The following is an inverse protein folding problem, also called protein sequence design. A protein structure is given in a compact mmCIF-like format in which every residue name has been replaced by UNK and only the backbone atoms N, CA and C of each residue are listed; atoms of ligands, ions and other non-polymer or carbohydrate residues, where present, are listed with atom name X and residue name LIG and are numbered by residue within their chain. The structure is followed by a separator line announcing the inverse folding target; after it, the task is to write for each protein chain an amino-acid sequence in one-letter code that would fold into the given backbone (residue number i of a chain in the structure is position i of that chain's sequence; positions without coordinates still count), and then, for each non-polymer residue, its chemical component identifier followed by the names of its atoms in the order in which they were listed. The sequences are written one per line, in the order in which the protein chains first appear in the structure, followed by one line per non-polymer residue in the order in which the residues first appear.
data_IF_349598630672
#
_entry.id   IF_349598630672
#
_cell.length_a   1.000
_cell.length_b   1.000
_cell.length_c   1.000
_cell.angle_alpha   90.00
_cell.angle_beta   90.00
_cell.angle_gamma   90.00
#
_symmetry.space_group_name_H-M   'P 1'
#
loop_
_entity.id
_entity.type
_entity.pdbx_description
1 polymer ?
#
# COMPACT_ATOMS: atom_id res chain seq x y z
N UNK A 1 -13.94 -14.39 -13.77
CA UNK A 1 -14.13 -12.90 -13.72
C UNK A 1 -14.40 -12.86 -11.69
N UNK A 2 -13.48 -12.51 -10.90
CA UNK A 2 -13.96 -12.20 -10.08
C UNK A 2 -13.94 -10.78 -9.69
N UNK A 3 -15.68 -10.39 -10.25
CA UNK A 3 -15.91 -8.94 -9.58
C UNK A 3 -15.43 -8.65 -8.22
N UNK A 4 -14.56 -7.98 -7.36
CA UNK A 4 -14.20 -8.34 -6.49
C UNK A 4 -15.77 -6.85 -5.68
N UNK A 5 -16.27 -7.51 -5.07
CA UNK A 5 -17.01 -7.29 -3.90
C UNK A 5 -16.33 -5.87 -3.14
N UNK A 6 -16.52 -4.73 -3.76
CA UNK A 6 -15.72 -3.44 -3.57
C UNK A 6 -16.85 -2.94 -2.12
N UNK A 7 -16.26 -3.13 -1.11
CA UNK A 7 -17.41 -2.94 0.57
C UNK A 7 -18.19 -1.80 0.19
N UNK A 8 -19.22 -1.57 0.42
CA UNK A 8 -20.23 -0.21 0.53
C UNK A 8 -19.95 0.62 1.69
N UNK A 9 -19.03 0.23 2.64
CA UNK A 9 -18.60 1.16 3.85
C UNK A 9 -17.57 1.64 4.49
N UNK A 10 -17.41 2.50 3.31
CA UNK A 10 -16.44 3.44 3.26
C UNK A 10 -16.09 4.53 4.86
N UNK A 11 -17.43 4.84 4.32
CA UNK A 11 -16.87 5.86 5.69
C UNK A 11 -17.76 5.98 6.98
N UNK A 12 -17.73 4.83 7.41
CA UNK A 12 -18.27 4.25 8.41
C UNK A 12 -17.47 4.37 10.04
N UNK A 13 -16.18 4.45 9.62
CA UNK A 13 -15.37 5.35 10.87
C UNK A 13 -14.75 6.61 10.66
N UNK A 14 -15.59 7.78 9.92
CA UNK A 14 -15.26 8.90 9.84
C UNK A 14 -15.74 9.10 11.21
N UNK A 15 -15.26 10.57 11.48
CA UNK A 15 -15.74 11.27 12.78
C UNK A 15 -15.76 12.84 12.40
N UNK A 16 -16.09 12.62 11.12
CA UNK A 16 -16.50 14.23 10.84
C UNK A 16 -18.05 14.20 10.64
N UNK A 17 -18.12 15.12 11.54
CA UNK A 17 -20.06 15.56 11.35
C UNK A 17 -20.59 16.00 10.31
N UNK A 18 -19.66 16.31 9.37
CA UNK A 18 -19.90 16.69 7.62
C UNK A 18 -20.80 15.53 6.92
N UNK A 19 -22.10 15.95 5.94
CA UNK A 19 -22.84 15.35 5.80
C UNK A 19 -22.06 14.39 4.42
N UNK A 20 -22.39 13.10 4.31
CA UNK A 20 -21.62 12.50 3.14
C UNK A 20 -22.01 12.86 2.12
N UNK A 21 -20.23 13.22 1.21
CA UNK A 21 -20.49 14.11 -0.18
C UNK A 21 -21.19 13.13 -1.04
N UNK A 22 -21.53 13.82 -2.28
CA UNK A 22 -21.96 13.30 -3.61
C UNK A 22 -20.70 12.25 -4.06
N UNK A 23 -20.40 11.05 -4.25
CA UNK A 23 -19.52 10.52 -4.81
C UNK A 23 -19.62 9.75 -5.60
N UNK A 24 -19.33 10.41 -7.12
CA UNK A 24 -18.94 9.13 -8.12
C UNK A 24 -18.34 8.24 -8.27
N UNK A 25 -18.69 6.97 -8.43
CA UNK A 25 -17.88 5.89 -8.89
C UNK A 25 -17.19 5.52 -9.78
N UNK A 26 -16.28 5.45 -9.77
CA UNK A 26 -15.09 5.10 -11.12
C UNK A 26 -14.58 3.52 -10.71
N UNK A 27 -14.69 2.95 -12.03
CA UNK A 27 -13.95 2.03 -12.08
C UNK A 27 -12.65 1.92 -13.16
N UNK A 28 -11.89 1.12 -11.93
CA UNK A 28 -10.51 1.58 -11.91
C UNK A 28 -9.88 -0.14 -12.40
N UNK A 29 -10.02 -0.26 -13.80
CA UNK A 29 -9.31 -1.44 -14.46
C UNK A 29 -7.92 -1.37 -14.56
N UNK A 30 -6.71 -2.33 -14.02
CA UNK A 30 -5.59 -2.55 -13.86
C UNK A 30 -5.41 -3.84 -14.80
N UNK A 31 -4.32 -3.42 -15.94
CA UNK A 31 -3.95 -4.95 -16.59
C UNK A 31 -3.21 -6.01 -15.13
N UNK A 32 -3.69 -6.85 -15.52
CA UNK A 32 -3.52 -8.77 -15.05
C UNK A 32 -1.57 -8.26 -15.63
N UNK A 33 -0.55 -9.04 -14.11
CA UNK A 33 0.71 -9.32 -14.42
C UNK A 33 0.36 -10.34 -13.23
N UNK A 34 1.77 -10.99 -13.33
CA UNK A 34 1.74 -12.06 -12.50
C UNK A 34 2.68 -11.65 -11.60
N UNK A 35 2.72 -11.25 -10.36
CA UNK A 35 3.21 -10.81 -9.51
C UNK A 35 3.83 -12.01 -8.32
N UNK A 36 5.25 -11.72 -8.00
CA UNK A 36 6.00 -13.11 -7.31
C UNK A 36 5.25 -12.76 -5.90
N UNK A 37 4.43 -13.66 -5.55
CA UNK A 37 3.79 -13.88 -3.91
C UNK A 37 4.93 -14.35 -3.11
N UNK A 38 5.03 -13.08 -2.03
CA UNK A 38 5.93 -12.46 -1.37
C UNK A 38 6.81 -11.23 -1.42
N UNK A 39 6.78 -11.18 -2.63
CA UNK A 39 7.67 -9.74 -2.93
C UNK A 39 6.46 -8.13 -2.66
N UNK A 40 5.07 -8.42 -2.33
CA UNK A 40 4.36 -7.41 -1.82
C UNK A 40 4.68 -7.31 -0.36
N UNK A 41 5.05 -5.77 -0.40
CA UNK A 41 5.62 -4.73 0.98
C UNK A 41 4.40 -3.78 1.75
N UNK A 42 4.01 -3.57 2.92
CA UNK A 42 3.37 -2.73 3.18
C UNK A 42 4.20 -1.82 3.88
N UNK A 43 4.14 0.01 3.58
CA UNK A 43 4.85 0.56 3.84
C UNK A 43 4.06 1.67 4.93
N UNK A 44 4.89 1.39 6.14
CA UNK A 44 4.02 3.16 7.08
C UNK A 44 5.02 3.96 6.90
N UNK A 45 3.86 4.89 6.79
CA UNK A 45 4.33 6.40 6.75
C UNK A 45 3.50 7.05 8.03
N UNK A 46 4.06 7.99 8.36
CA UNK A 46 4.22 8.57 9.79
C UNK A 46 5.34 10.39 9.49
N UNK A 47 4.51 11.54 9.44
CA UNK A 47 4.55 12.73 9.47
C UNK A 47 6.30 12.73 8.42
N UNK A 48 5.61 12.17 7.29
CA UNK A 48 6.54 12.08 6.13
C UNK A 48 7.74 11.22 5.92
N UNK A 49 7.59 10.34 7.22
CA UNK A 49 8.69 9.14 7.16
C UNK A 49 8.23 8.19 6.93
N UNK A 50 9.15 7.14 6.56
CA UNK A 50 8.92 5.72 6.36
C UNK A 50 8.88 4.81 7.91
N UNK A 51 8.21 4.42 8.68
CA UNK A 51 8.13 4.17 10.06
C UNK A 51 8.70 2.72 10.01
N UNK A 52 8.13 1.81 9.10
CA UNK A 52 8.03 0.28 9.30
C UNK A 52 7.59 0.02 7.74
N UNK A 53 8.33 -1.33 7.65
CA UNK A 53 7.82 -2.26 6.10
C UNK A 53 7.57 -3.35 6.78
N UNK A 54 6.21 -4.28 6.31
CA UNK A 54 5.97 -5.72 6.44
C UNK A 54 5.70 -6.23 5.57
N UNK A 55 5.68 -7.19 5.09
CA UNK A 55 5.52 -8.40 3.75
C UNK A 55 3.75 -8.43 4.46
N UNK A 56 3.37 -8.13 3.23
CA UNK A 56 1.65 -8.14 2.21
C UNK A 56 0.85 -9.51 3.26
N UNK A 57 1.76 -10.96 3.02
CA UNK A 57 1.19 -11.97 3.04
C UNK A 57 2.06 -12.52 4.20
N UNK A 58 1.41 -12.24 5.16
CA UNK A 58 1.83 -12.66 6.66
C UNK A 58 1.94 -14.04 6.92
N UNK A 59 1.17 -15.02 6.24
CA UNK A 59 0.69 -16.07 6.12
C UNK A 59 1.65 -17.52 5.59
N UNK A 60 2.33 -16.78 5.00
CA UNK A 60 3.60 -17.55 4.36
C UNK A 60 5.35 -17.00 4.91
N UNK A 61 6.15 -17.96 5.02
CA UNK A 61 7.21 -17.40 5.14
C UNK A 61 8.32 -17.51 3.96
N UNK A 62 9.06 -16.73 3.41
CA UNK A 62 9.80 -16.96 1.82
C UNK A 62 11.40 -16.48 2.32
N UNK A 63 12.12 -17.70 2.28
CA UNK A 63 13.61 -17.61 2.77
C UNK A 63 14.31 -16.43 2.02
N UNK A 64 14.03 -16.26 0.60
CA UNK A 64 14.50 -15.49 0.05
C UNK A 64 14.67 -13.98 0.24
N UNK A 65 13.39 -13.62 1.15
CA UNK A 65 12.93 -12.27 1.54
C UNK A 65 14.07 -11.96 2.50
N UNK A 66 14.47 -12.80 3.57
CA UNK A 66 15.41 -12.87 4.45
C UNK A 66 16.20 -12.36 4.03
N UNK A 67 16.99 -13.16 3.33
CA UNK A 67 18.38 -13.33 2.31
C UNK A 67 18.89 -11.94 1.12
N UNK A 68 17.13 -10.96 1.28
CA UNK A 68 17.30 -9.88 0.59
C UNK A 68 17.20 -8.66 1.04
N UNK A 69 16.30 -9.06 2.15
CA UNK A 69 16.37 -8.14 3.27
C UNK A 69 17.22 -6.55 3.38
N UNK A 70 17.84 -6.22 3.06
CA UNK A 70 19.08 -5.52 3.24
C UNK A 70 18.48 -4.59 1.88
N UNK A 71 18.74 -5.57 0.78
CA UNK A 71 18.91 -4.68 -0.56
C UNK A 71 16.78 -4.21 -1.00
N UNK A 72 16.24 -5.24 -0.58
CA UNK A 72 14.22 -4.79 -0.49
C UNK A 72 14.46 -3.59 0.39
N UNK A 73 14.95 -3.49 1.55
CA UNK A 73 15.09 -1.95 2.22
C UNK A 73 15.36 -0.90 1.79
N UNK A 74 16.64 -0.91 0.77
CA UNK A 74 17.10 0.06 0.48
C UNK A 74 16.24 0.43 -1.03
N UNK A 75 16.02 -0.63 -1.89
CA UNK A 75 15.08 -0.47 -3.16
C UNK A 75 13.90 0.46 -2.28
N UNK A 76 12.81 -0.06 -1.35
CA UNK A 76 11.50 1.02 -0.59
C UNK A 76 12.18 2.15 -0.40
N UNK A 77 13.11 1.92 0.41
CA UNK A 77 13.40 3.49 0.88
C UNK A 77 13.85 4.79 -0.37
N UNK A 78 14.80 4.38 -1.29
CA UNK A 78 14.77 4.85 -2.52
C UNK A 78 13.45 5.13 -3.09
N UNK A 79 12.89 4.48 -3.61
CA UNK A 79 11.25 4.47 -4.11
C UNK A 79 10.38 5.46 -2.84
N UNK A 80 10.53 5.27 -1.41
CA UNK A 80 9.90 6.25 -0.73
C UNK A 80 10.23 7.50 -0.99
N UNK A 81 11.86 7.86 -1.09
CA UNK A 81 12.10 9.14 -0.90
C UNK A 81 12.13 10.07 -2.52
N UNK A 82 12.08 8.84 -3.43
CA UNK A 82 11.83 9.44 -4.94
C UNK A 82 10.24 9.89 -5.10
N UNK A 83 9.24 8.91 -4.94
CA UNK A 83 7.99 9.29 -5.59
C UNK A 83 6.47 9.09 -4.48
N UNK A 84 7.25 9.24 -3.20
CA UNK A 84 6.35 9.11 -1.93
C UNK A 84 6.36 10.64 -1.05
N UNK A 85 7.51 10.57 -0.69
CA UNK A 85 7.80 11.70 0.45
C UNK A 85 7.80 12.86 0.24
N UNK A 86 6.58 13.55 0.52
CA UNK A 86 6.48 15.36 0.44
C UNK A 86 5.46 14.99 -0.77
N UNK A 87 4.95 13.93 -1.67
CA UNK A 87 3.74 14.02 -2.64
C UNK A 87 2.73 13.30 -2.22
N UNK A 88 1.89 13.56 -1.42
CA UNK A 88 0.63 12.83 -0.52
C UNK A 88 0.67 14.15 0.29
N UNK A 89 -0.56 14.72 0.30
CA UNK A 89 -1.07 15.65 0.77
C UNK A 89 -1.55 14.90 2.46
N UNK A 90 -1.21 13.89 3.02
CA UNK A 90 -1.69 13.52 4.30
C UNK A 90 -0.20 13.12 4.72
N UNK A 91 0.08 13.84 5.93
CA UNK A 91 1.62 13.50 6.64
C UNK A 91 1.55 11.91 7.08
N UNK A 92 0.51 11.16 7.18
CA UNK A 92 0.24 9.66 8.06
C UNK A 92 -0.40 9.06 6.96
N UNK A 93 0.19 7.85 6.23
CA UNK A 93 -0.61 7.41 5.30
C UNK A 93 0.00 5.76 5.07
N UNK A 94 -0.62 5.26 4.71
CA UNK A 94 0.04 3.54 4.06
C UNK A 94 -0.31 3.55 3.20
N UNK A 95 0.62 2.64 2.49
CA UNK A 95 0.83 2.43 0.95
C UNK A 95 1.54 1.19 0.94
N UNK A 96 0.95 0.27 -0.23
CA UNK A 96 1.05 -1.28 -0.67
C UNK A 96 2.03 -0.98 -1.92
N UNK A 97 3.21 -1.29 -1.92
CA UNK A 97 4.44 -1.32 -2.96
C UNK A 97 4.53 -3.27 -3.36
N UNK A 98 4.27 -3.44 -4.55
CA UNK A 98 4.53 -4.79 -5.42
C UNK A 98 6.26 -4.24 -5.96
N UNK A 99 7.26 -5.12 -5.23
CA UNK A 99 8.63 -5.18 -5.59
C UNK A 99 8.86 -6.07 -7.13
N UNK A 100 9.03 -5.93 -8.33
CA UNK A 100 9.18 -6.75 -9.42
C UNK A 100 10.51 -7.43 -9.74
#
# INVERSE_FOLDING_TARGET
YSIAFFSLQRFIHCTDDSPDPCIEYELVLRKWCELIPGAEFRCFVKENKLIGISQRDYTQYYDHISKQKEEIRRCIQDFFTEHIQYKFLDEDCEYSLSVQ
#
